data_IF_395710163265
#
_entry.id   IF_395710163265
#
_cell.length_a   1.000
_cell.length_b   1.000
_cell.length_c   1.000
_cell.angle_alpha   90.00
_cell.angle_beta   90.00
_cell.angle_gamma   90.00
#
_symmetry.space_group_name_H-M   'P 1'
#
loop_
_entity.id
_entity.type
_entity.pdbx_description
1 polymer ?
#
# COMPACT_ATOMS: atom_id res chain seq x y z
N UNK A 1 53.61 26.58 -27.56
CA UNK A 1 52.53 25.83 -27.82
C UNK A 1 52.37 25.00 -26.54
N UNK A 2 51.91 25.97 -25.26
CA UNK A 2 51.58 25.54 -23.75
C UNK A 2 50.66 25.81 -22.92
N UNK A 3 49.50 26.34 -24.13
CA UNK A 3 48.22 26.96 -23.13
C UNK A 3 46.78 26.13 -23.44
N UNK A 4 46.74 25.13 -24.01
CA UNK A 4 45.63 24.81 -24.11
C UNK A 4 45.57 23.15 -23.17
N UNK A 5 46.38 22.59 -22.29
CA UNK A 5 46.73 22.12 -21.30
C UNK A 5 45.92 22.34 -20.42
N UNK A 6 46.17 23.91 -19.54
CA UNK A 6 45.26 24.13 -18.39
C UNK A 6 44.02 24.27 -18.48
N UNK A 7 43.60 24.77 -19.96
CA UNK A 7 42.06 24.80 -19.90
C UNK A 7 41.36 23.38 -19.66
N UNK A 8 42.10 22.60 -20.32
CA UNK A 8 41.05 21.18 -20.62
C UNK A 8 41.17 20.62 -18.77
N UNK A 9 42.51 21.02 -18.28
CA UNK A 9 42.34 20.48 -16.83
C UNK A 9 41.70 21.18 -15.87
N UNK A 10 41.44 22.48 -15.83
CA UNK A 10 40.61 23.08 -15.23
C UNK A 10 39.11 22.64 -15.07
N UNK A 11 38.69 22.56 -16.77
CA UNK A 11 37.40 21.84 -17.11
C UNK A 11 37.22 20.39 -16.66
N UNK A 12 38.25 19.40 -16.57
CA UNK A 12 38.21 18.24 -16.51
C UNK A 12 37.64 18.30 -14.11
N UNK A 13 38.41 19.34 -13.63
CA UNK A 13 38.00 19.42 -12.13
C UNK A 13 36.74 19.90 -11.72
N UNK A 14 36.25 20.65 -12.91
CA UNK A 14 35.07 21.27 -12.82
C UNK A 14 34.04 20.46 -12.76
N UNK A 15 33.86 19.36 -14.02
CA UNK A 15 33.07 18.29 -14.21
C UNK A 15 33.42 17.51 -12.88
N UNK A 16 34.32 16.92 -12.15
CA UNK A 16 34.36 16.05 -11.27
C UNK A 16 34.13 17.35 -10.08
N UNK A 17 34.14 17.66 -9.52
CA UNK A 17 33.63 18.30 -8.42
C UNK A 17 31.68 18.54 -8.70
N UNK A 18 31.41 18.84 -9.93
CA UNK A 18 30.22 18.70 -10.15
C UNK A 18 29.38 17.09 -9.96
N UNK A 19 30.25 15.91 -10.33
CA UNK A 19 30.11 15.00 -10.11
C UNK A 19 30.07 14.17 -9.04
N UNK A 20 30.66 14.67 -8.04
CA UNK A 20 31.08 14.31 -6.59
C UNK A 20 30.01 14.98 -5.88
N UNK A 21 29.31 16.38 -6.09
CA UNK A 21 28.29 16.88 -5.75
C UNK A 21 26.77 16.28 -6.09
N UNK A 22 26.85 15.46 -7.38
CA UNK A 22 25.43 14.24 -7.48
C UNK A 22 25.76 13.14 -7.37
N UNK A 23 26.71 12.87 -6.52
CA UNK A 23 26.91 11.34 -5.88
C UNK A 23 26.45 11.59 -4.22
N UNK A 24 26.37 12.36 -3.60
CA UNK A 24 25.57 12.55 -2.26
C UNK A 24 24.58 12.19 -2.81
N UNK A 25 24.34 10.68 -2.02
CA UNK A 25 22.63 10.41 -2.07
C UNK A 25 22.46 11.63 -1.26
N UNK A 26 21.51 12.46 -2.17
CA UNK A 26 20.52 13.54 -1.93
C UNK A 26 19.26 12.65 -0.87
N UNK A 27 19.70 13.21 0.26
CA UNK A 27 18.77 12.72 1.45
C UNK A 27 17.70 11.48 1.01
N UNK A 28 17.62 10.20 1.61
CA UNK A 28 16.58 9.68 2.00
C UNK A 28 16.07 10.58 2.95
N UNK A 29 14.96 11.72 2.39
CA UNK A 29 13.82 12.69 3.14
C UNK A 29 13.30 11.56 3.11
N UNK A 30 13.39 10.77 4.42
CA UNK A 30 12.08 10.54 4.92
C UNK A 30 11.17 10.92 4.64
N UNK A 31 9.68 10.84 3.75
CA UNK A 31 8.54 11.44 3.88
C UNK A 31 7.73 11.74 4.62
N UNK A 32 8.26 12.51 5.83
CA UNK A 32 7.99 12.22 7.32
C UNK A 32 6.24 13.04 7.14
N UNK A 33 5.92 12.52 6.87
CA UNK A 33 4.32 12.01 6.25
C UNK A 33 3.81 11.08 5.70
N UNK A 34 4.52 9.95 4.95
CA UNK A 34 3.88 9.22 4.45
C UNK A 34 4.80 7.56 5.57
N UNK A 35 3.27 6.92 5.80
CA UNK A 35 4.01 5.99 7.12
C UNK A 35 4.60 5.12 6.24
N UNK A 36 5.48 4.03 7.05
CA UNK A 36 5.69 2.69 6.74
C UNK A 36 4.85 1.99 5.76
N UNK A 37 5.14 1.47 4.93
CA UNK A 37 4.30 0.01 4.41
C UNK A 37 4.28 -1.21 5.22
N UNK A 38 3.07 -0.98 5.58
CA UNK A 38 2.72 -2.19 6.50
C UNK A 38 1.79 -3.45 6.04
N UNK A 39 1.89 -4.72 6.11
CA UNK A 39 1.32 -5.98 6.21
C UNK A 39 0.32 -6.51 6.67
N UNK A 40 -0.82 -6.42 6.80
CA UNK A 40 -1.52 -7.30 7.96
C UNK A 40 -2.38 -8.82 7.00
N UNK A 41 -2.02 -9.74 7.88
CA UNK A 41 -2.88 -10.76 7.58
C UNK A 41 -3.46 -11.83 8.99
N UNK A 42 -4.65 -12.13 8.45
CA UNK A 42 -5.33 -13.13 9.47
C UNK A 42 -6.46 -14.17 8.91
N UNK A 43 -7.51 -13.88 9.72
CA UNK A 43 -8.88 -15.04 9.14
C UNK A 43 -10.04 -14.43 9.65
N UNK A 44 -10.98 -14.51 8.92
CA UNK A 44 -12.20 -14.07 8.97
C UNK A 44 -12.95 -15.27 9.51
N UNK A 45 -14.22 -15.25 10.12
CA UNK A 45 -14.78 -16.68 9.85
C UNK A 45 -16.47 -16.05 10.27
N UNK A 46 -16.73 -14.75 10.58
CA UNK A 46 -18.19 -14.88 11.33
C UNK A 46 -18.84 -14.16 9.52
N UNK A 47 -20.45 -14.77 9.52
CA UNK A 47 -21.12 -13.38 8.69
C UNK A 47 -21.41 -12.40 8.62
N UNK A 48 -21.41 -11.48 7.72
CA UNK A 48 -21.02 -9.77 8.28
C UNK A 48 -20.08 -8.95 8.00
N UNK A 49 -19.44 -8.18 8.83
CA UNK A 49 -18.61 -7.25 9.34
C UNK A 49 -17.64 -7.85 9.62
N UNK A 50 -16.18 -8.16 9.65
CA UNK A 50 -15.38 -8.59 10.04
C UNK A 50 -13.97 -6.70 10.16
N UNK A 51 -13.87 -6.81 11.44
CA UNK A 51 -13.10 -5.63 11.50
C UNK A 51 -11.76 -6.21 10.76
N UNK A 52 -11.15 -5.70 10.22
CA UNK A 52 -9.50 -6.03 9.92
C UNK A 52 -8.56 -5.21 10.35
N UNK A 53 -8.61 -4.11 9.90
CA UNK A 53 -7.75 -2.98 10.61
C UNK A 53 -8.25 -1.45 11.28
N UNK A 54 -8.06 -1.47 12.22
CA UNK A 54 -8.33 -0.03 12.94
C UNK A 54 -7.21 1.10 13.12
N UNK A 55 -7.56 1.73 11.95
CA UNK A 55 -6.54 2.68 12.51
C UNK A 55 -5.84 3.75 13.36
N UNK A 56 -5.08 4.10 13.41
CA UNK A 56 -4.35 5.12 14.53
C UNK A 56 -5.63 5.80 15.02
N UNK A 57 -5.60 6.64 16.23
CA UNK A 57 -6.74 7.72 16.06
C UNK A 57 -6.13 9.49 15.33
N UNK A 58 -7.34 9.67 14.70
CA UNK A 58 -6.38 10.71 13.71
C UNK A 58 -6.33 9.93 12.29
N UNK A 59 -5.77 9.05 11.83
CA UNK A 59 -5.29 8.57 10.93
C UNK A 59 -6.24 8.05 9.50
N UNK A 60 -5.82 7.92 8.79
CA UNK A 60 -6.68 7.12 7.68
C UNK A 60 -5.49 5.97 6.88
N UNK A 61 -6.44 5.01 6.75
CA UNK A 61 -5.74 3.40 6.03
C UNK A 61 -5.70 3.86 4.18
N UNK A 62 -4.68 3.98 3.91
CA UNK A 62 -4.48 3.70 2.35
C UNK A 62 -4.11 1.86 2.01
N UNK A 63 -5.08 1.11 1.29
CA UNK A 63 -4.44 -0.06 0.78
C UNK A 63 -4.55 0.12 -0.25
N UNK A 64 -2.88 -0.65 -0.76
CA UNK A 64 -2.23 -0.78 -2.12
C UNK A 64 -2.23 -2.18 -2.77
N UNK A 65 -2.49 -3.03 -1.75
CA UNK A 65 -3.04 -4.91 -1.96
C UNK A 65 -3.79 -5.57 -1.35
N UNK A 66 -4.93 -5.99 -1.65
CA UNK A 66 -5.54 -6.96 -0.73
C UNK A 66 -5.95 -8.15 -1.51
N UNK A 67 -6.05 -9.52 -0.59
CA UNK A 67 -6.29 -10.04 -1.16
C UNK A 67 -7.14 -11.62 0.21
N UNK A 68 -8.24 -12.05 -0.91
CA UNK A 68 -8.79 -13.18 0.08
C UNK A 68 -8.77 -14.54 -0.44
N UNK A 69 -9.14 -15.24 0.56
CA UNK A 69 -9.49 -16.89 0.06
C UNK A 69 -10.19 -17.10 0.95
N UNK A 70 -11.47 -17.63 0.44
CA UNK A 70 -12.68 -18.51 1.24
C UNK A 70 -12.32 -19.56 1.53
N UNK A 71 -12.59 -20.68 2.52
CA UNK A 71 -12.37 -21.91 2.09
C UNK A 71 -14.56 -22.70 1.64
N UNK A 72 -15.29 -21.53 1.35
CA UNK A 72 -16.52 -22.28 0.57
C UNK A 72 -16.88 -21.50 -0.07
N UNK A 73 -17.92 -21.82 -1.09
CA UNK A 73 -18.49 -20.66 -1.72
C UNK A 73 -19.04 -19.48 -1.17
N UNK A 74 -18.72 -18.48 -1.26
CA UNK A 74 -19.11 -17.08 -0.35
C UNK A 74 -19.33 -15.71 -1.53
N UNK A 75 -20.30 -15.01 -1.01
CA UNK A 75 -19.89 -13.35 -1.51
C UNK A 75 -19.20 -13.13 -0.71
N UNK A 76 -17.84 -12.40 -0.58
CA UNK A 76 -16.85 -11.67 -0.07
C UNK A 76 -16.51 -9.91 -0.55
N UNK A 77 -16.51 -9.21 0.13
CA UNK A 77 -15.80 -7.61 -0.24
C UNK A 77 -15.35 -6.98 1.02
N UNK A 78 -14.26 -6.25 0.26
CA UNK A 78 -13.88 -5.01 1.51
C UNK A 78 -14.47 -4.00 1.27
N UNK A 79 -14.94 -3.21 2.32
CA UNK A 79 -15.14 -1.79 2.67
C UNK A 79 -14.70 -1.09 3.62
N UNK A 80 -14.18 0.01 3.80
CA UNK A 80 -14.18 0.69 4.71
C UNK A 80 -15.85 1.27 5.59
N UNK A 81 -15.48 1.13 6.99
CA UNK A 81 -16.83 1.47 7.59
C UNK A 81 -17.84 0.12 7.83
N UNK A 82 -18.83 0.49 8.62
CA UNK A 82 -19.93 -0.55 8.76
C UNK A 82 -20.81 -0.57 7.31
N UNK A 83 -20.99 1.36 7.30
CA UNK A 83 -21.69 1.66 6.18
C UNK A 83 -21.34 1.95 4.81
N UNK A 84 -19.88 2.18 4.90
CA UNK A 84 -18.94 2.40 3.32
C UNK A 84 -19.71 1.70 1.90
N UNK A 85 -19.25 1.81 1.12
CA UNK A 85 -19.26 1.10 -0.21
C UNK A 85 -17.89 -0.12 -0.37
N UNK A 86 -18.53 -1.02 -0.48
CA UNK A 86 -17.98 -2.28 -1.21
C UNK A 86 -17.33 -1.90 -2.11
N UNK A 87 -15.99 -1.48 -2.34
CA UNK A 87 -15.01 -1.46 -3.28
C UNK A 87 -13.96 -2.88 -4.02
N UNK A 88 -14.59 -3.75 -3.51
CA UNK A 88 -13.94 -5.12 -4.31
C UNK A 88 -15.16 -6.33 -3.45
N UNK A 89 -15.98 -6.69 -4.65
CA UNK A 89 -16.95 -7.80 -4.52
C UNK A 89 -16.89 -9.19 -5.31
N UNK A 90 -16.48 -10.34 -4.87
CA UNK A 90 -16.94 -10.94 -5.81
C UNK A 90 -17.45 -12.33 -5.05
N UNK A 91 -18.23 -13.29 -6.01
CA UNK A 91 -18.63 -14.43 -5.64
C UNK A 91 -17.61 -15.11 -5.76
N UNK A 92 -17.18 -15.89 -4.97
CA UNK A 92 -16.05 -17.06 -5.27
C UNK A 92 -16.81 -18.57 -4.47
N UNK A 93 -16.57 -19.09 -5.82
CA UNK A 93 -15.82 -20.83 -5.27
C UNK A 93 -15.26 -20.54 -4.62
N UNK A 94 -15.48 -22.38 -3.50
CA UNK A 94 -14.88 -22.42 -2.45
C UNK A 94 -13.33 -22.98 -2.94
N UNK A 95 -12.39 -22.59 -1.97
CA UNK A 95 -10.53 -22.02 -2.14
C UNK A 95 -10.07 -21.67 -3.37
N UNK A 96 -10.86 -20.98 -4.00
CA UNK A 96 -10.42 -19.58 -4.61
C UNK A 96 -9.87 -18.47 -3.97
N UNK A 97 -8.81 -18.27 -4.67
CA UNK A 97 -7.88 -16.68 -4.18
C UNK A 97 -8.47 -15.21 -5.14
N UNK A 98 -8.79 -13.95 -4.47
CA UNK A 98 -8.71 -13.31 -5.13
C UNK A 98 -7.68 -12.53 -4.56
N UNK A 99 -6.84 -11.75 -5.33
CA UNK A 99 -5.81 -10.75 -5.31
C UNK A 99 -6.34 -9.65 -6.10
N UNK A 100 -6.12 -8.19 -5.78
CA UNK A 100 -6.58 -7.13 -6.37
C UNK A 100 -5.24 -6.32 -5.54
N UNK A 101 -4.59 -5.97 -6.51
CA UNK A 101 -3.41 -4.75 -6.82
C UNK A 101 -4.43 -3.66 -6.96
N UNK A 102 -4.26 -2.15 -6.73
CA UNK A 102 -4.69 -0.88 -7.54
C UNK A 102 -3.41 -0.28 -8.89
N UNK A 103 -2.67 -0.69 -8.53
CA UNK A 103 -1.72 -0.16 -9.75
C UNK A 103 -1.87 1.65 -9.93
N UNK A 104 -2.42 1.69 -11.08
CA UNK A 104 -2.18 3.24 -11.54
C UNK A 104 -3.46 4.24 -10.79
N UNK A 105 -4.47 3.25 -10.24
CA UNK A 105 -5.05 3.89 -8.98
C UNK A 105 -4.01 3.45 -7.48
N UNK A 106 -3.15 4.42 -7.08
CA UNK A 106 -2.33 3.75 -6.13
C UNK A 106 -2.43 3.58 -4.90
N UNK A 107 -3.74 3.64 -4.35
CA UNK A 107 -4.33 3.00 -3.53
C UNK A 107 -5.95 2.78 -3.50
N UNK A 108 -6.92 2.52 -2.43
CA UNK A 108 -7.75 2.81 -2.00
C UNK A 108 -7.37 3.81 -0.86
N UNK A 109 -8.29 4.73 -0.38
CA UNK A 109 -8.12 5.51 0.49
C UNK A 109 -9.40 5.55 1.54
N UNK A 110 -9.78 5.49 3.01
CA UNK A 110 -10.81 5.07 3.66
C UNK A 110 -10.51 6.69 4.24
N UNK A 111 -11.97 7.19 5.09
CA UNK A 111 -11.86 8.72 5.82
C UNK A 111 -10.74 8.04 6.54
N UNK A 112 -10.67 9.52 7.89
CA UNK A 112 -9.95 8.74 9.05
C UNK A 112 -10.97 8.37 10.18
N UNK A 113 -10.01 7.64 10.67
CA UNK A 113 -10.67 6.95 12.03
C UNK A 113 -11.59 5.54 11.21
N UNK A 114 -11.38 5.56 10.21
CA UNK A 114 -12.44 4.60 9.68
C UNK A 114 -11.76 3.37 9.18
N UNK A 115 -12.26 2.33 9.86
CA UNK A 115 -12.20 0.74 10.12
C UNK A 115 -11.95 0.09 8.56
N UNK A 116 -10.91 -0.73 8.32
CA UNK A 116 -11.02 -1.26 7.40
C UNK A 116 -12.00 -2.81 7.47
N UNK A 117 -12.94 -3.23 6.95
CA UNK A 117 -13.76 -4.22 7.14
C UNK A 117 -13.69 -5.06 5.83
N UNK A 118 -13.59 -6.70 6.05
CA UNK A 118 -14.33 -8.05 5.33
C UNK A 118 -16.04 -8.22 5.39
N UNK A 119 -16.41 -7.97 4.54
CA UNK A 119 -17.91 -8.11 4.75
C UNK A 119 -18.06 -9.44 3.89
N UNK A 120 -18.39 -10.43 4.81
CA UNK A 120 -18.91 -11.91 4.30
C UNK A 120 -20.45 -12.25 4.49
N UNK A 121 -21.13 -12.50 3.01
CA UNK A 121 -22.73 -13.11 3.38
C UNK A 121 -22.71 -14.33 4.23
N UNK A 122 -21.99 -15.35 4.13
CA UNK A 122 -22.55 -16.12 5.60
C UNK A 122 -20.91 -16.75 6.09
N UNK A 123 -21.55 -17.18 7.37
CA UNK A 123 -19.79 -17.56 8.58
C UNK A 123 -18.81 -18.46 7.27
N UNK A 124 -17.65 -18.30 6.98
CA UNK A 124 -17.16 -19.27 6.63
C UNK A 124 -15.20 -18.67 7.01
N UNK A 125 -14.78 -19.49 6.85
CA UNK A 125 -13.00 -19.72 7.09
C UNK A 125 -12.18 -18.92 5.86
N UNK A 126 -12.16 -17.73 6.09
CA UNK A 126 -11.61 -16.44 4.85
C UNK A 126 -10.14 -16.08 5.59
N UNK A 127 -9.10 -16.47 4.78
CA UNK A 127 -7.84 -16.31 4.78
C UNK A 127 -7.40 -14.68 4.10
N UNK A 128 -7.13 -13.66 4.73
CA UNK A 128 -7.26 -12.44 4.17
C UNK A 128 -5.57 -11.78 4.42
N UNK A 129 -5.05 -10.76 3.57
CA UNK A 129 -4.17 -10.18 3.29
C UNK A 129 -4.20 -9.17 2.94
N UNK A 130 -3.41 -7.84 3.49
CA UNK A 130 -3.87 -6.28 2.87
C UNK A 130 -2.14 -5.53 3.11
N UNK A 131 -1.87 -5.11 2.02
CA UNK A 131 -0.76 -4.35 2.39
C UNK A 131 -1.51 -2.97 2.13
N UNK A 132 -0.60 -1.81 3.20
CA UNK A 132 -1.69 -0.86 3.52
C UNK A 132 -0.42 0.47 4.31
N UNK A 133 -0.86 1.21 4.39
CA UNK A 133 -0.11 2.81 4.94
C UNK A 133 -0.64 3.58 5.83
N UNK A 134 -0.85 3.87 6.62
CA UNK A 134 -1.28 4.87 7.80
C UNK A 134 -1.12 6.23 7.52
N UNK A 135 -1.72 6.63 7.15
CA UNK A 135 -1.70 8.63 7.01
C UNK A 135 -2.36 9.57 7.66
#
# INVERSE_FOLDING_TARGET
MKAVDERVYDSLQQVLAELLNKTEPTDNQAVSGVGALSIAAGTASSSGNTTLITPASGKSVRVYYASYNNALAVEAGFRFGAAGTIWLKNNLVANSVISKDFGDLRYVQGAVDEVLILNLSLAVSTNWTVFYVEV
#
